data_IF_367611845469
#
_entry.id   IF_367611845469
#
_cell.length_a   1.000
_cell.length_b   1.000
_cell.length_c   1.000
_cell.angle_alpha   90.00
_cell.angle_beta   90.00
_cell.angle_gamma   90.00
#
_symmetry.space_group_name_H-M   'P 1'
#
loop_
_entity.id
_entity.type
_entity.pdbx_description
1 polymer ?
#
# COMPACT_ATOMS: atom_id res chain seq x y z
N UNK A 1 -9.85 33.17 -11.96
CA UNK A 1 -9.99 31.47 -11.01
C UNK A 1 -10.52 30.69 -11.58
N UNK A 2 -10.42 29.65 -12.33
CA UNK A 2 -10.77 28.19 -12.96
C UNK A 2 -10.68 27.58 -11.37
N UNK A 3 -11.79 26.97 -10.83
CA UNK A 3 -11.90 25.62 -10.23
C UNK A 3 -11.82 24.10 -11.10
N UNK A 4 -10.95 23.82 -11.27
CA UNK A 4 -10.70 22.47 -11.97
C UNK A 4 -11.57 21.38 -10.74
N UNK A 5 -12.79 20.71 -11.53
CA UNK A 5 -13.33 19.71 -10.69
C UNK A 5 -12.51 18.90 -10.77
N UNK A 6 -12.12 17.83 -10.11
CA UNK A 6 -11.55 16.28 -10.31
C UNK A 6 -12.70 15.72 -9.95
N UNK A 7 -12.81 14.88 -11.40
CA UNK A 7 -13.94 13.95 -11.75
C UNK A 7 -13.04 12.48 -11.26
N UNK A 8 -13.65 12.03 -10.35
CA UNK A 8 -13.63 10.50 -9.70
C UNK A 8 -14.09 9.88 -11.18
N UNK A 9 -13.55 9.02 -12.08
CA UNK A 9 -14.56 7.92 -12.89
C UNK A 9 -14.77 6.63 -12.13
N UNK A 10 -16.29 6.68 -11.58
CA UNK A 10 -16.66 5.35 -11.17
C UNK A 10 -16.89 4.55 -12.46
N UNK A 11 -16.87 3.65 -12.48
CA UNK A 11 -17.10 2.67 -13.72
C UNK A 11 -18.10 1.63 -12.95
N UNK A 12 -19.39 1.97 -13.34
CA UNK A 12 -20.33 0.87 -13.07
C UNK A 12 -20.83 0.15 -13.61
N UNK A 13 -20.25 -1.41 -13.39
CA UNK A 13 -20.47 -2.34 -14.76
C UNK A 13 -21.96 -3.42 -13.84
N UNK A 14 -22.76 -2.59 -15.19
CA UNK A 14 -24.13 -3.30 -14.57
C UNK A 14 -24.25 -4.66 -15.77
N UNK A 15 -24.12 -6.22 -15.55
CA UNK A 15 -24.69 -7.18 -15.65
C UNK A 15 -25.93 -7.29 -15.18
N UNK A 16 -26.74 -7.46 -15.93
CA UNK A 16 -28.38 -7.61 -15.80
C UNK A 16 -29.02 -8.64 -15.36
N UNK A 17 -29.63 -8.43 -14.72
CA UNK A 17 -31.03 -9.39 -14.20
C UNK A 17 -30.85 -11.04 -13.89
N UNK A 18 -30.52 -10.68 -12.86
CA UNK A 18 -30.57 -11.73 -11.28
C UNK A 18 -30.15 -10.92 -10.05
N UNK A 19 -31.03 -11.40 -8.76
CA UNK A 19 -30.72 -10.91 -7.73
C UNK A 19 -29.02 -10.96 -6.97
N UNK A 20 -28.13 -10.21 -7.95
CA UNK A 20 -26.74 -10.12 -8.18
C UNK A 20 -26.11 -8.99 -6.72
N UNK A 21 -25.79 -9.46 -6.09
CA UNK A 21 -24.53 -8.80 -5.21
C UNK A 21 -23.79 -8.01 -6.19
N UNK A 22 -23.82 -6.54 -5.95
CA UNK A 22 -23.21 -5.42 -6.70
C UNK A 22 -21.90 -5.36 -6.13
N UNK A 23 -20.66 -6.03 -6.56
CA UNK A 23 -19.02 -5.76 -6.89
C UNK A 23 -19.36 -4.35 -6.76
N UNK A 24 -18.35 -3.25 -5.81
CA UNK A 24 -18.15 -1.97 -5.44
C UNK A 24 -16.36 -1.96 -6.12
N UNK A 25 -15.77 -1.83 -6.62
CA UNK A 25 -14.22 -1.56 -6.52
C UNK A 25 -13.79 -0.11 -6.78
N UNK A 26 -12.94 -0.30 -5.68
CA UNK A 26 -11.79 1.40 -6.10
C UNK A 26 -10.46 1.52 -5.96
N UNK A 27 -10.26 1.89 -6.93
CA UNK A 27 -8.56 2.13 -7.19
C UNK A 27 -7.45 2.61 -6.65
N UNK A 28 -6.69 2.51 -6.62
CA UNK A 28 -5.91 3.78 -5.73
C UNK A 28 -5.51 4.93 -7.37
N UNK A 29 -6.07 6.12 -6.76
CA UNK A 29 -6.83 7.34 -7.35
C UNK A 29 -5.64 8.11 -7.76
N UNK A 30 -4.48 8.28 -7.15
CA UNK A 30 -2.84 8.42 -7.39
C UNK A 30 -2.22 8.41 -7.49
N UNK A 31 -0.68 8.72 -7.94
CA UNK A 31 0.42 8.43 -7.55
C UNK A 31 0.90 8.75 -6.15
N UNK A 32 0.03 9.24 -5.67
CA UNK A 32 0.70 9.74 -4.27
C UNK A 32 -0.41 9.30 -3.01
N UNK A 33 -1.15 8.11 -3.82
CA UNK A 33 -2.04 7.37 -2.81
C UNK A 33 -1.54 6.02 -2.27
N UNK A 34 0.05 5.63 -2.66
CA UNK A 34 0.34 4.50 -2.65
C UNK A 34 1.97 5.08 -2.58
N UNK A 35 2.88 4.49 -2.55
CA UNK A 35 4.21 4.57 -1.97
C UNK A 35 5.13 3.59 -1.19
N UNK A 36 6.28 4.04 -0.92
CA UNK A 36 6.79 2.90 -0.13
C UNK A 36 8.16 3.74 1.02
N UNK A 37 8.15 3.62 2.29
CA UNK A 37 9.11 4.08 3.10
C UNK A 37 10.16 2.83 3.31
N UNK A 38 11.28 3.87 3.16
CA UNK A 38 12.47 2.74 3.21
C UNK A 38 13.30 3.51 4.73
N UNK A 39 13.64 2.42 5.89
CA UNK A 39 14.32 2.58 6.48
C UNK A 39 15.90 2.11 6.99
N UNK A 40 17.17 3.08 6.84
CA UNK A 40 18.00 2.21 7.09
C UNK A 40 18.09 1.58 8.16
N UNK A 41 18.02 0.32 8.14
CA UNK A 41 18.00 -0.57 9.14
C UNK A 41 19.30 -0.68 10.58
N UNK A 42 20.35 -0.04 10.44
CA UNK A 42 20.80 0.08 11.66
C UNK A 42 20.67 1.45 12.78
N UNK A 43 19.60 2.13 12.19
CA UNK A 43 19.19 3.18 13.31
C UNK A 43 17.63 2.75 13.65
N UNK A 44 17.39 1.20 13.61
CA UNK A 44 16.29 1.26 13.61
C UNK A 44 16.09 0.07 15.18
N UNK A 45 15.30 0.20 16.19
CA UNK A 45 13.64 0.89 15.77
C UNK A 45 13.77 2.27 16.74
N UNK A 46 14.79 2.76 17.02
CA UNK A 46 14.73 4.42 17.56
C UNK A 46 14.41 5.40 16.68
N UNK A 47 14.99 5.26 15.53
CA UNK A 47 14.87 6.96 14.51
C UNK A 47 14.81 6.12 13.08
N UNK A 48 14.26 6.62 12.11
CA UNK A 48 13.77 6.08 11.37
C UNK A 48 14.77 7.15 10.36
N UNK A 49 15.84 6.66 9.44
CA UNK A 49 17.07 7.76 8.98
C UNK A 49 16.44 6.57 7.30
N UNK A 50 15.97 7.87 6.46
CA UNK A 50 15.64 6.84 4.71
C UNK A 50 15.06 7.67 3.89
N UNK A 51 13.99 6.96 3.22
CA UNK A 51 13.28 7.84 1.91
C UNK A 51 11.97 7.54 2.07
N UNK A 52 10.84 8.36 1.83
CA UNK A 52 10.15 7.97 1.18
C UNK A 52 9.53 8.27 -0.35
N UNK A 53 9.21 7.51 -0.60
CA UNK A 53 9.07 7.73 -2.15
C UNK A 53 7.44 6.89 -3.16
N UNK A 54 7.15 7.84 -3.64
CA UNK A 54 6.40 7.58 -4.91
C UNK A 54 6.54 7.69 -5.93
N UNK A 55 5.18 7.76 -7.15
CA UNK A 55 5.76 7.69 -8.61
C UNK A 55 7.12 6.81 -9.38
N UNK A 56 7.12 5.57 -8.23
CA UNK A 56 7.76 4.58 -9.11
C UNK A 56 7.25 3.47 -9.03
N UNK A 57 7.58 2.84 -9.62
CA UNK A 57 6.50 1.60 -10.83
C UNK A 57 6.46 0.35 -9.75
N UNK A 58 7.91 0.54 -9.26
CA UNK A 58 8.26 -1.09 -7.61
C UNK A 58 8.50 -0.34 -6.27
N UNK A 59 7.54 -0.94 -6.06
CA UNK A 59 6.92 -0.58 -4.45
C UNK A 59 7.92 -1.69 -3.55
N UNK A 60 9.10 -1.53 -2.55
CA UNK A 60 9.08 -2.40 -1.82
C UNK A 60 8.92 -3.11 -0.65
N UNK A 61 8.63 -4.89 -0.41
CA UNK A 61 8.45 -4.92 0.92
C UNK A 61 9.06 -5.57 1.29
N UNK A 62 10.21 -5.42 2.41
CA UNK A 62 11.60 -6.29 2.78
C UNK A 62 12.81 -5.80 3.09
N UNK A 63 13.76 -6.27 2.47
CA UNK A 63 15.41 -5.76 3.43
C UNK A 63 16.09 -5.67 1.74
N UNK A 64 17.08 -4.63 1.57
CA UNK A 64 17.47 -4.73 0.38
C UNK A 64 18.59 -3.99 0.63
N UNK A 65 19.75 -4.16 0.09
CA UNK A 65 20.98 -3.57 -0.02
C UNK A 65 21.25 -2.20 -0.44
N UNK A 66 21.48 -1.18 -0.70
CA UNK A 66 21.34 0.26 -1.35
C UNK A 66 22.73 -0.02 -1.60
N UNK A 67 22.84 0.54 -2.82
CA UNK A 67 23.80 1.11 -4.05
C UNK A 67 25.12 1.72 -3.44
N UNK A 68 24.94 2.26 -2.12
CA UNK A 68 26.27 2.69 -0.65
C UNK A 68 26.60 1.53 -0.20
N UNK A 69 26.27 0.30 -0.09
CA UNK A 69 26.28 -0.43 0.82
C UNK A 69 25.60 -0.63 2.24
N UNK A 70 24.85 -0.15 2.89
CA UNK A 70 24.02 0.41 3.93
C UNK A 70 22.53 -0.70 3.33
N UNK A 71 22.16 -1.72 4.09
CA UNK A 71 20.86 -2.73 4.65
C UNK A 71 19.67 -0.85 4.51
N UNK A 72 18.76 -1.41 3.66
CA UNK A 72 17.36 -0.78 3.98
C UNK A 72 16.06 -1.93 4.36
N UNK A 73 15.55 -1.33 5.11
CA UNK A 73 14.31 -2.22 5.27
C UNK A 73 12.96 -1.21 5.02
N UNK A 74 12.43 -1.91 4.29
CA UNK A 74 10.88 -1.18 3.60
C UNK A 74 9.54 -1.60 3.74
N UNK A 75 8.71 -0.92 3.46
CA UNK A 75 7.59 -1.18 3.96
C UNK A 75 6.77 -0.23 2.75
N UNK A 76 5.21 -0.87 2.50
CA UNK A 76 4.54 -0.04 1.17
C UNK A 76 3.35 0.79 2.11
N UNK A 77 2.94 1.55 1.24
CA UNK A 77 1.94 2.14 1.83
C UNK A 77 0.84 2.27 0.77
N UNK A 78 -0.30 2.16 1.06
CA UNK A 78 -1.78 2.41 0.52
C UNK A 78 -2.87 3.09 0.83
N UNK A 79 -3.61 3.89 0.41
CA UNK A 79 -4.30 5.05 1.00
C UNK A 79 -5.65 4.89 0.09
N UNK A 80 -6.94 4.41 -0.07
CA UNK A 80 -8.30 4.22 -0.30
C UNK A 80 -9.21 5.13 0.03
N UNK A 81 -9.96 5.97 -0.91
CA UNK A 81 -11.20 6.43 -0.93
C UNK A 81 -12.54 5.34 -0.71
N UNK A 82 -12.82 5.51 0.24
CA UNK A 82 -14.14 4.40 0.16
C UNK A 82 -15.68 5.10 0.71
N UNK A 83 -15.97 6.35 0.12
CA UNK A 83 -16.34 7.11 0.39
C UNK A 83 -18.35 5.68 0.06
N UNK A 84 -18.39 5.28 -0.49
CA UNK A 84 -19.67 4.49 -0.61
C UNK A 84 -19.60 2.98 0.10
N UNK A 85 -18.35 3.20 0.65
CA UNK A 85 -18.50 1.38 1.55
C UNK A 85 -19.72 1.51 2.94
N UNK A 86 -20.30 0.52 2.83
CA UNK A 86 -21.83 0.28 3.53
C UNK A 86 -21.51 -1.01 4.43
N UNK A 87 -20.62 -1.13 5.43
CA UNK A 87 -20.51 -1.97 6.61
C UNK A 87 -20.53 -3.77 6.15
N UNK A 88 -19.40 -3.35 4.69
CA UNK A 88 -19.09 -4.90 4.80
C UNK A 88 -17.37 -5.45 4.31
N UNK A 89 -17.02 -6.68 4.69
CA UNK A 89 -15.85 -6.83 4.79
C UNK A 89 -15.72 -6.44 3.12
N UNK A 90 -14.21 -6.29 3.13
CA UNK A 90 -13.66 -5.45 2.24
C UNK A 90 -12.40 -6.75 1.88
N UNK A 91 -11.67 -6.61 0.24
CA UNK A 91 -10.87 -7.49 -0.28
C UNK A 91 -9.60 -6.35 -0.80
N UNK A 92 -8.40 -6.49 -0.07
CA UNK A 92 -7.38 -5.86 -0.67
C UNK A 92 -6.56 -6.41 -1.61
N UNK A 93 -6.69 -6.22 -2.53
CA UNK A 93 -5.75 -6.98 -3.94
C UNK A 93 -4.22 -6.14 -4.46
N UNK A 94 -3.22 -6.59 -4.09
CA UNK A 94 -2.07 -6.51 -4.55
C UNK A 94 -1.22 -7.11 -5.77
N UNK A 95 -0.79 -6.70 -6.56
CA UNK A 95 0.67 -7.36 -7.61
C UNK A 95 1.70 -7.43 -7.34
N UNK A 96 2.35 -8.60 -7.43
CA UNK A 96 3.83 -8.72 -7.26
C UNK A 96 4.72 -8.76 -7.92
N UNK A 97 5.17 -7.73 -8.70
CA UNK A 97 6.06 -7.63 -10.14
C UNK A 97 7.44 -8.86 -9.55
N UNK A 98 8.09 -8.50 -8.79
CA UNK A 98 9.13 -9.17 -8.44
C UNK A 98 9.03 -9.82 -6.82
N UNK A 99 9.79 -10.88 -7.11
CA UNK A 99 10.43 -11.44 -6.33
C UNK A 99 12.27 -11.68 -5.97
N UNK A 100 13.40 -10.99 -5.18
CA UNK A 100 14.06 -10.99 -4.68
C UNK A 100 14.58 -12.69 -3.08
N UNK A 101 15.01 -12.94 -3.24
CA UNK A 101 15.73 -14.01 -2.31
C UNK A 101 14.26 -14.97 -1.67
N UNK A 102 14.15 -14.91 -0.63
CA UNK A 102 13.32 -15.63 0.12
C UNK A 102 12.72 -14.78 1.63
N UNK A 103 11.78 -13.60 0.97
CA UNK A 103 11.60 -12.58 2.28
C UNK A 103 10.62 -13.02 3.29
N UNK A 104 9.61 -14.46 2.92
CA UNK A 104 8.79 -14.87 3.82
C UNK A 104 7.40 -14.31 3.68
N UNK A 105 6.39 -13.92 4.84
CA UNK A 105 5.25 -13.80 4.32
C UNK A 105 5.11 -11.89 5.04
N UNK A 106 4.50 -11.32 3.97
CA UNK A 106 3.72 -10.37 3.93
C UNK A 106 2.45 -10.15 5.02
N UNK A 107 2.79 -8.97 5.85
CA UNK A 107 1.89 -9.01 7.05
C UNK A 107 0.91 -7.70 6.55
N UNK A 108 -0.25 -7.67 6.39
CA UNK A 108 -1.34 -6.42 5.85
C UNK A 108 -1.62 -5.56 7.32
N UNK A 109 -1.17 -4.42 7.62
CA UNK A 109 -1.79 -3.68 8.40
C UNK A 109 -2.90 -2.19 8.18
N UNK A 110 -4.05 -2.11 8.59
CA UNK A 110 -4.90 -1.25 8.62
C UNK A 110 -4.52 0.16 9.73
N UNK A 111 -5.06 1.19 9.14
CA UNK A 111 -4.54 2.17 9.66
C UNK A 111 -5.97 3.76 9.48
N UNK A 112 -5.70 4.56 9.90
CA UNK A 112 -6.49 5.96 9.37
C UNK A 112 -5.66 6.58 8.32
N UNK A 113 -6.32 7.59 7.90
CA UNK A 113 -5.40 8.09 6.93
C UNK A 113 -4.66 8.92 7.44
N UNK A 114 -3.11 8.41 6.95
CA UNK A 114 -2.17 8.91 6.65
C UNK A 114 -1.85 10.59 6.33
N UNK A 115 -2.65 10.61 5.04
CA UNK A 115 -2.50 11.66 3.98
C UNK A 115 -1.83 11.02 2.65
N UNK A 116 -1.72 12.45 1.77
CA UNK A 116 -1.18 12.13 0.81
C UNK A 116 0.71 11.76 0.83
N UNK A 117 0.87 11.21 0.21
CA UNK A 117 2.61 10.71 0.27
C UNK A 117 3.40 12.05 -0.32
N UNK A 118 4.41 12.57 -0.01
CA UNK A 118 4.80 13.66 -0.55
C UNK A 118 5.79 13.39 -1.15
N UNK A 119 5.88 14.29 -3.05
CA UNK A 119 6.53 13.85 -3.80
C UNK A 119 8.23 14.45 -3.02
N UNK A 120 9.00 13.35 -2.91
CA UNK A 120 10.26 13.79 -2.41
C UNK A 120 11.06 14.41 -3.34
N UNK A 121 11.35 15.91 -2.98
CA UNK A 121 12.27 16.60 -3.53
C UNK A 121 13.67 16.96 -2.54
N UNK A 122 13.79 16.64 -1.51
CA UNK A 122 14.88 16.51 -0.71
C UNK A 122 15.78 15.56 -0.81
N UNK A 123 16.75 16.25 0.19
CA UNK A 123 18.58 15.15 0.17
C UNK A 123 17.66 14.27 0.83
N UNK A 124 18.45 13.45 0.36
CA UNK A 124 18.13 11.99 1.13
C UNK A 124 19.55 10.90 1.47
N UNK A 125 19.26 10.46 2.24
CA UNK A 125 18.22 9.99 3.68
C UNK A 125 17.31 11.28 4.12
N UNK A 126 16.80 11.10 4.59
CA UNK A 126 16.00 12.37 5.39
C UNK A 126 15.28 11.38 7.16
N UNK A 127 14.86 12.41 7.63
CA UNK A 127 14.31 11.81 8.92
C UNK A 127 12.57 11.20 8.32
N UNK A 128 12.24 9.97 7.91
CA UNK A 128 11.46 9.18 7.81
C UNK A 128 10.81 8.60 8.46
N UNK A 129 10.53 9.29 10.18
CA UNK A 129 10.03 8.86 11.50
C UNK A 129 8.15 8.72 11.32
N UNK A 130 8.04 9.90 10.67
CA UNK A 130 6.53 10.41 10.98
C UNK A 130 5.47 8.82 9.75
N UNK A 131 6.22 7.81 8.87
CA UNK A 131 6.24 7.36 8.05
C UNK A 131 6.50 5.54 8.15
N UNK A 132 7.45 5.95 8.80
CA UNK A 132 7.65 4.40 9.45
C UNK A 132 7.30 4.27 10.60
N UNK A 133 7.19 4.74 11.49
CA UNK A 133 6.31 4.25 12.79
C UNK A 133 4.63 4.56 12.79
N UNK A 134 4.26 4.49 11.27
CA UNK A 134 2.69 4.20 11.56
C UNK A 134 2.18 2.66 11.92
N UNK A 135 2.81 1.71 11.82
CA UNK A 135 2.33 0.68 12.43
C UNK A 135 2.33 0.63 13.49
N UNK A 136 2.80 1.28 14.22
CA UNK A 136 2.43 1.69 15.64
C UNK A 136 1.10 2.11 16.40
N UNK A 137 0.54 2.43 15.32
CA UNK A 137 -1.29 2.95 15.51
C UNK A 137 -2.01 2.33 14.15
N UNK A 138 -1.49 1.00 13.44
CA UNK A 138 -2.03 0.15 12.55
C UNK A 138 -2.58 -1.23 13.70
N UNK A 139 -3.47 -1.84 12.86
CA UNK A 139 -3.66 -3.36 13.48
C UNK A 139 -3.74 -4.07 12.09
N UNK A 140 -3.41 -5.46 12.55
CA UNK A 140 -2.98 -6.51 12.00
C UNK A 140 -4.10 -6.89 11.12
N UNK A 141 -4.41 -6.90 9.54
CA UNK A 141 -5.96 -7.64 9.07
C UNK A 141 -5.61 -8.84 8.87
N UNK A 142 -4.31 -8.93 8.23
CA UNK A 142 -3.91 -10.69 7.49
C UNK A 142 -2.52 -10.98 7.39
N UNK A 143 -2.18 -11.85 6.56
CA UNK A 143 -1.04 -11.93 5.90
C UNK A 143 -1.25 -12.91 5.03
N UNK A 144 0.02 -13.14 3.71
CA UNK A 144 0.20 -13.77 2.29
C UNK A 144 1.39 -13.79 2.44
N UNK A 145 1.82 -14.79 1.58
CA UNK A 145 3.07 -15.24 0.88
C UNK A 145 2.79 -14.84 -0.67
N UNK A 146 3.31 -13.86 -1.03
CA UNK A 146 2.96 -13.35 -2.24
C UNK A 146 3.99 -14.08 -3.58
N UNK A 147 3.76 -14.26 -4.77
CA UNK A 147 3.93 -14.86 -5.88
C UNK A 147 4.20 -14.54 -7.00
N UNK A 148 5.03 -14.52 -7.43
CA UNK A 148 5.98 -13.30 -8.35
C UNK A 148 4.77 -13.27 -10.10
N UNK A 149 4.23 -12.36 -10.38
CA UNK A 149 3.71 -12.09 -11.49
C UNK A 149 2.48 -12.72 -11.03
N UNK A 150 1.67 -12.45 -10.04
CA UNK A 150 0.48 -12.88 -9.24
C UNK A 150 -0.14 -11.89 -8.71
N UNK A 151 -1.68 -11.38 -8.54
CA UNK A 151 -2.36 -10.93 -7.88
C UNK A 151 -2.59 -11.56 -6.04
N UNK A 152 -2.15 -10.93 -5.15
CA UNK A 152 -2.61 -11.57 -3.71
C UNK A 152 -3.89 -11.09 -3.40
N UNK A 153 -4.36 -11.67 -2.23
CA UNK A 153 -5.72 -11.15 -1.49
C UNK A 153 -5.69 -11.15 -0.52
N UNK A 154 -6.26 -10.10 0.35
CA UNK A 154 -6.32 -10.38 1.71
C UNK A 154 -7.64 -9.81 1.75
N UNK A 155 -8.67 -10.70 2.70
CA UNK A 155 -9.75 -9.70 3.30
C UNK A 155 -9.76 -9.03 4.36
N UNK A 156 -10.16 -8.09 4.75
CA UNK A 156 -10.13 -7.54 5.79
C UNK A 156 -11.59 -6.95 6.36
N UNK A 157 -11.72 -7.04 7.79
CA UNK A 157 -13.21 -7.52 8.15
C UNK A 157 -14.02 -5.93 8.20
N UNK A 158 -14.93 -5.86 8.31
CA UNK A 158 -15.90 -4.91 8.46
C UNK A 158 -15.79 -3.86 9.78
N UNK A 159 -15.73 -4.91 10.56
CA UNK A 159 -15.25 -3.85 12.06
C UNK A 159 -13.80 -3.27 11.91
N UNK A 160 -13.12 -3.96 10.83
CA UNK A 160 -11.37 -3.04 11.19
C UNK A 160 -11.57 -2.04 10.64
N UNK A 161 -12.41 -1.85 9.36
CA UNK A 161 -12.90 -0.75 8.67
C UNK A 161 -13.53 0.42 9.27
N UNK A 162 -14.22 0.05 10.17
CA UNK A 162 -14.97 0.84 10.26
C UNK A 162 -14.40 1.55 11.80
N UNK A 163 -13.85 0.62 12.41
CA UNK A 163 -12.18 1.61 13.22
C UNK A 163 -11.58 2.53 13.05
N UNK A 164 -10.65 2.48 11.34
CA UNK A 164 -10.12 3.04 11.11
C UNK A 164 -10.40 4.19 9.84
N UNK A 165 -11.68 3.75 9.05
CA UNK A 165 -11.95 4.50 8.17
C UNK A 165 -11.96 6.28 8.96
N UNK A 166 -11.28 6.63 7.97
CA UNK A 166 -11.49 8.39 8.47
C UNK A 166 -13.31 9.17 8.05
N UNK A 167 -13.17 10.27 8.73
CA UNK A 167 -14.52 11.51 8.44
C UNK A 167 -13.93 12.04 6.92
N UNK A 168 -13.13 11.37 6.26
CA UNK A 168 -13.02 11.81 4.45
C UNK A 168 -13.31 10.52 3.87
N UNK A 169 -13.76 9.12 4.50
CA UNK A 169 -13.50 8.26 4.14
C UNK A 169 -12.30 7.17 3.54
N UNK A 170 -11.28 7.93 3.86
CA UNK A 170 -10.17 7.03 3.69
C UNK A 170 -9.75 6.16 4.64
N UNK A 171 -9.10 4.82 4.07
CA UNK A 171 -8.05 4.18 4.89
C UNK A 171 -6.66 4.09 4.61
N UNK A 172 -5.82 3.87 5.20
CA UNK A 172 -4.53 3.96 5.19
C UNK A 172 -4.37 2.19 5.09
N UNK A 173 -3.56 1.33 4.77
CA UNK A 173 -3.11 0.47 4.50
C UNK A 173 -1.43 0.30 4.40
N UNK A 174 -0.81 -0.91 5.34
CA UNK A 174 0.56 -1.23 5.58
C UNK A 174 0.85 -2.25 4.87
N UNK A 175 2.09 -2.72 3.86
CA UNK A 175 3.00 -4.08 4.08
C UNK A 175 3.65 -3.82 4.47
N UNK A 176 4.41 -4.96 5.09
CA UNK A 176 5.41 -5.10 5.51
C UNK A 176 6.31 -6.57 5.78
N UNK A 177 7.23 -6.90 5.72
CA UNK A 177 7.53 -8.42 6.23
C UNK A 177 7.04 -8.59 7.37
N UNK A 178 6.29 -9.67 7.93
CA UNK A 178 5.91 -10.17 9.27
C UNK A 178 7.54 -10.30 10.09
N UNK A 179 8.44 -10.87 9.59
CA UNK A 179 9.84 -10.90 9.91
C UNK A 179 10.70 -10.23 9.12
N UNK A 180 10.64 -8.70 9.72
CA UNK A 180 11.93 -7.74 9.08
C UNK A 180 13.19 -7.87 9.93
N UNK A 181 13.96 -8.86 10.09
CA UNK A 181 15.31 -9.37 10.53
C UNK A 181 15.70 -10.28 9.62
N UNK A 182 15.37 -10.25 8.66
CA UNK A 182 15.55 -11.41 7.71
C UNK A 182 16.94 -10.58 6.98
N UNK A 183 17.70 -11.35 6.48
CA UNK A 183 19.01 -10.52 5.70
C UNK A 183 18.62 -10.04 4.52
N UNK A 184 19.59 -9.01 4.31
CA UNK A 184 19.83 -8.05 2.80
C UNK A 184 19.16 -9.41 1.79
N UNK A 185 18.80 -8.74 0.93
CA UNK A 185 18.19 -9.18 -0.50
C UNK A 185 17.07 -10.06 -0.45
N UNK A 186 16.38 -10.24 0.63
CA UNK A 186 14.89 -10.35 1.14
C UNK A 186 14.04 -9.92 1.05
N UNK A 187 13.24 -9.31 -0.28
CA UNK A 187 12.31 -8.49 -0.75
C UNK A 187 11.54 -8.61 -1.97
N UNK A 188 10.11 -7.80 -1.81
CA UNK A 188 9.18 -8.13 -2.67
C UNK A 188 8.76 -6.56 -3.09
N UNK A 189 8.66 -6.65 -4.44
CA UNK A 189 8.02 -5.53 -4.95
C UNK A 189 6.57 -5.38 -5.83
N UNK A 190 6.07 -4.70 -5.51
CA UNK A 190 4.45 -4.37 -5.53
C UNK A 190 4.11 -3.57 -6.61
N UNK A 191 3.64 -3.83 -7.75
CA UNK A 191 2.79 -2.62 -8.82
C UNK A 191 2.25 -1.72 -7.70
N UNK A 192 2.51 -0.24 -8.40
CA UNK A 192 1.70 1.03 -7.79
C UNK A 192 1.01 1.80 -8.95
N UNK A 193 0.47 3.07 -8.96
CA UNK A 193 -0.07 3.43 -9.39
C UNK A 193 0.61 3.32 -10.83
N UNK A 194 1.89 3.89 -10.85
CA UNK A 194 2.91 4.45 -11.91
C UNK A 194 3.06 3.31 -12.93
N UNK A 195 3.15 2.05 -12.33
CA UNK A 195 3.17 0.52 -13.06
C UNK A 195 2.32 0.33 -13.54
N UNK A 196 0.86 0.72 -13.08
CA UNK A 196 -0.05 -0.02 -13.72
C UNK A 196 -0.89 1.01 -14.80
N UNK A 197 -0.05 2.20 -14.84
CA UNK A 197 -0.46 3.39 -16.16
C UNK A 197 0.63 3.47 -16.77
N UNK A 198 1.72 2.40 -16.56
CA UNK A 198 3.12 2.69 -17.23
C UNK A 198 2.67 1.10 -18.46
N UNK A 199 2.11 0.12 -17.94
CA UNK A 199 2.04 -1.02 -18.16
C UNK A 199 0.49 -1.36 -19.05
N UNK A 200 -0.64 -0.17 -18.62
CA UNK A 200 -1.89 -0.31 -19.18
C UNK A 200 -2.40 -2.11 -18.15
N UNK A 201 -2.22 -2.07 -17.08
CA UNK A 201 -2.57 -2.76 -16.03
C UNK A 201 -3.74 -2.87 -15.28
N UNK A 202 -4.44 -2.96 -14.27
CA UNK A 202 -5.20 -2.99 -12.90
C UNK A 202 -4.10 -2.27 -11.78
N UNK A 203 -4.30 -1.05 -11.52
CA UNK A 203 -4.17 -0.81 -10.41
C UNK A 203 -4.20 -1.75 -8.95
N UNK A 204 -3.68 -1.46 -7.18
CA UNK A 204 -3.92 -2.22 -6.51
C UNK A 204 -5.18 -1.54 -5.90
N UNK A 205 -5.72 -2.28 -5.44
CA UNK A 205 -7.26 -2.29 -5.45
C UNK A 205 -8.25 -2.51 -4.22
N UNK A 206 -9.31 -2.23 -3.58
CA UNK A 206 -10.20 -2.96 -2.99
C UNK A 206 -11.26 -3.03 -3.42
N UNK A 207 -11.99 -4.34 -3.11
CA UNK A 207 -13.84 -4.56 -3.76
C UNK A 207 -14.48 -4.89 -2.25
N UNK A 208 -15.71 -4.79 -2.36
CA UNK A 208 -16.67 -5.30 -1.32
C UNK A 208 -17.63 -5.40 -2.33
N UNK A 209 -18.65 -6.31 -1.55
CA UNK A 209 -20.00 -6.41 -2.24
C UNK A 209 -21.29 -5.70 -1.17
#
# INVERSE_FOLDING_TARGET
MKKLFLSAVLFVIMYGCGGGSQTFLVEISTGTDDGHVSALTKFLPDTAYGMILNNFEDMGVGVATSGGGDTLTSRVLYRFNLLDWENSDVVLYVYCTSIIGQPGSVEVLVLNDFGSIPNSSGTQPEDVSQWWFLVDSAEVAGEFTPEQGEWSSVSISSSLIETYISDNNYVGIILKLKNEDVGPNNLYQFASYEYAESHNSEKPNIDWE
#
